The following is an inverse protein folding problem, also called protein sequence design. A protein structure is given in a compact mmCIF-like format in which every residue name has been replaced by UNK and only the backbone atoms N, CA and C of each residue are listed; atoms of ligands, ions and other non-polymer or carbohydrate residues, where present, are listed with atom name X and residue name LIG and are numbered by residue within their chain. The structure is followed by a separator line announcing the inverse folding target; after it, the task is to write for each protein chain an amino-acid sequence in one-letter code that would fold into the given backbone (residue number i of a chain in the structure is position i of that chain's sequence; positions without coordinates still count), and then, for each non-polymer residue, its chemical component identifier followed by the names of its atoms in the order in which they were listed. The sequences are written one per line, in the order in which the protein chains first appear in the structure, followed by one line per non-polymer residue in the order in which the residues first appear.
data_IF_899855094494
#
_entry.id   IF_899855094494
#
_cell.length_a   1.000
_cell.length_b   1.000
_cell.length_c   1.000
_cell.angle_alpha   90.00
_cell.angle_beta   90.00
_cell.angle_gamma   90.00
#
_symmetry.space_group_name_H-M   'P 1'
#
loop_
_entity.id
_entity.type
_entity.pdbx_description
1 polymer ?
#
# COMPACT_ATOMS: atom_id res chain seq x y z
N UNK A 1 -14.90 -67.09 23.31
CA UNK A 1 -14.28 -66.76 23.21
C UNK A 1 -13.53 -66.19 22.04
N UNK A 2 -14.27 -66.01 20.74
CA UNK A 2 -13.84 -65.33 19.45
C UNK A 2 -14.03 -64.14 19.38
N UNK A 3 -15.38 -63.86 19.80
CA UNK A 3 -16.33 -62.04 19.97
C UNK A 3 -15.46 -61.28 20.94
N UNK A 4 -14.79 -61.51 22.12
CA UNK A 4 -13.90 -60.73 23.06
C UNK A 4 -12.25 -60.53 22.28
N UNK A 5 -11.82 -61.38 21.82
CA UNK A 5 -10.60 -60.66 21.24
C UNK A 5 -10.96 -59.47 20.13
N UNK A 6 -11.82 -59.28 19.33
CA UNK A 6 -12.00 -58.72 18.65
C UNK A 6 -12.72 -57.45 19.49
N UNK A 7 -13.20 -57.46 20.82
CA UNK A 7 -13.65 -56.17 21.29
C UNK A 7 -12.32 -55.78 21.90
N UNK A 8 -11.19 -56.08 22.46
CA UNK A 8 -10.28 -55.61 22.83
C UNK A 8 -9.13 -54.66 21.58
N UNK A 9 -9.43 -55.51 20.62
CA UNK A 9 -8.67 -54.70 19.45
C UNK A 9 -9.26 -53.71 19.11
N UNK A 10 -10.41 -53.17 18.91
CA UNK A 10 -10.85 -52.39 19.15
C UNK A 10 -10.79 -51.17 19.27
N UNK A 11 -10.42 -51.36 20.67
CA UNK A 11 -10.23 -50.25 22.35
C UNK A 11 -8.71 -50.00 21.95
N UNK A 12 -8.07 -50.85 21.35
CA UNK A 12 -6.52 -50.10 20.50
C UNK A 12 -6.24 -49.35 19.64
N UNK A 13 -7.40 -49.21 18.90
CA UNK A 13 -7.29 -48.45 17.82
C UNK A 13 -7.96 -46.93 17.89
N UNK A 14 -8.39 -46.85 19.12
CA UNK A 14 -8.69 -45.47 19.40
C UNK A 14 -7.85 -44.70 20.07
N UNK A 15 -6.83 -45.14 20.85
CA UNK A 15 -5.81 -44.29 21.05
C UNK A 15 -5.08 -44.14 20.80
N UNK A 16 -4.49 -44.16 19.30
CA UNK A 16 -3.70 -43.33 18.47
C UNK A 16 -4.01 -42.19 17.98
N UNK A 17 -4.99 -41.29 18.72
CA UNK A 17 -5.11 -39.75 18.63
C UNK A 17 -4.81 -39.42 19.36
N UNK A 18 -4.07 -39.06 20.30
CA UNK A 18 -3.13 -38.62 21.05
C UNK A 18 -3.02 -36.99 20.02
N UNK A 19 -3.47 -36.06 20.57
CA UNK A 19 -2.86 -34.64 19.54
C UNK A 19 -1.54 -34.48 20.21
N UNK A 20 -0.60 -34.37 19.61
CA UNK A 20 0.61 -34.16 19.79
C UNK A 20 0.05 -32.14 19.92
N UNK A 21 0.09 -32.02 21.09
CA UNK A 21 -0.36 -30.58 21.81
C UNK A 21 1.60 -30.15 21.66
N UNK A 22 1.92 -29.75 20.92
CA UNK A 22 3.38 -29.00 21.01
C UNK A 22 3.22 -27.53 22.19
N UNK A 23 3.32 -27.92 22.87
CA UNK A 23 3.12 -26.82 23.90
C UNK A 23 4.49 -25.94 23.79
N UNK A 24 4.84 -25.37 22.58
CA UNK A 24 5.69 -24.15 22.56
C UNK A 24 5.34 -23.35 23.24
N UNK A 25 5.44 -22.91 23.76
CA UNK A 25 5.26 -21.52 24.75
C UNK A 25 5.73 -20.44 23.66
N UNK A 26 4.70 -19.16 23.50
CA UNK A 26 4.71 -18.40 22.59
C UNK A 26 5.99 -17.82 22.80
N UNK A 27 7.15 -17.70 22.13
CA UNK A 27 8.07 -16.53 22.28
C UNK A 27 7.75 -15.34 23.39
N UNK A 28 9.01 -14.93 23.51
CA UNK A 28 8.62 -13.31 23.96
C UNK A 28 8.20 -12.09 23.27
N UNK A 29 7.67 -11.49 23.07
CA UNK A 29 6.90 -10.30 22.57
C UNK A 29 8.04 -8.93 22.96
N UNK A 30 8.16 -8.93 21.70
CA UNK A 30 9.53 -7.33 21.58
C UNK A 30 8.73 -5.90 21.75
N UNK A 31 8.84 -5.05 22.42
CA UNK A 31 8.17 -3.55 22.64
C UNK A 31 9.01 -3.09 21.86
N UNK A 32 7.79 -2.07 21.23
CA UNK A 32 8.69 -0.95 20.55
C UNK A 32 10.20 -0.30 20.95
N UNK A 33 10.35 0.28 22.34
CA UNK A 33 11.38 0.69 22.64
C UNK A 33 12.14 -0.46 22.30
N UNK A 34 12.24 -1.64 22.09
CA UNK A 34 13.54 -2.67 21.89
C UNK A 34 13.91 -2.53 20.32
N UNK A 35 13.25 -2.20 19.59
CA UNK A 35 13.68 -2.28 18.05
C UNK A 35 14.59 -1.06 18.14
N UNK A 36 15.20 -1.97 17.45
CA UNK A 36 16.61 -1.31 16.65
C UNK A 36 16.47 -0.73 15.01
N UNK A 37 15.67 0.04 14.79
CA UNK A 37 15.58 0.41 13.43
C UNK A 37 16.18 1.71 12.99
N UNK A 38 16.43 1.56 11.99
CA UNK A 38 17.43 2.99 11.00
C UNK A 38 16.26 3.54 9.68
N UNK A 39 16.05 4.65 9.68
CA UNK A 39 15.57 5.05 9.03
C UNK A 39 16.19 6.41 7.87
N UNK A 40 16.93 6.69 7.29
CA UNK A 40 17.20 7.51 6.69
C UNK A 40 17.37 7.80 5.17
N UNK A 41 17.92 8.83 4.78
CA UNK A 41 17.90 9.35 3.19
C UNK A 41 19.33 8.56 2.88
N UNK A 42 19.62 8.34 1.97
CA UNK A 42 21.40 8.43 1.53
C UNK A 42 21.80 9.45 1.23
N UNK A 43 21.30 10.45 0.48
CA UNK A 43 21.90 12.09 0.78
C UNK A 43 20.91 12.87 1.88
N UNK A 44 21.45 13.74 2.45
CA UNK A 44 21.15 15.26 2.97
C UNK A 44 19.86 15.45 2.56
N UNK A 45 18.57 15.43 2.76
CA UNK A 45 16.73 15.24 2.48
C UNK A 45 17.10 14.75 1.01
N UNK A 46 17.39 13.95 0.53
CA UNK A 46 17.42 13.30 -0.38
C UNK A 46 16.31 12.02 -0.80
N UNK A 47 15.42 11.85 -1.01
CA UNK A 47 14.18 11.32 -1.56
C UNK A 47 14.24 9.71 -1.62
N UNK A 48 15.61 9.34 -1.99
CA UNK A 48 16.08 7.52 -1.47
C UNK A 48 16.33 7.52 -0.14
N UNK A 49 15.57 6.33 0.50
CA UNK A 49 15.88 5.59 1.57
C UNK A 49 15.98 4.58 1.91
N UNK A 50 16.98 4.62 2.68
CA UNK A 50 17.34 3.51 3.76
C UNK A 50 16.65 2.96 4.90
N UNK A 51 15.87 1.37 4.98
CA UNK A 51 15.66 1.28 6.06
C UNK A 51 15.70 0.03 6.35
N UNK A 52 16.50 -0.14 8.19
CA UNK A 52 16.87 -1.32 8.27
C UNK A 52 16.60 -1.40 9.77
N UNK A 53 16.48 -2.54 9.91
CA UNK A 53 16.39 -3.16 11.35
C UNK A 53 17.14 -4.29 11.24
N UNK A 54 17.83 -3.72 12.82
CA UNK A 54 19.02 -4.10 13.49
C UNK A 54 18.60 -4.70 14.63
N UNK A 55 17.09 -5.43 14.50
CA UNK A 55 16.90 -6.11 15.87
C UNK A 55 17.10 -7.56 15.51
N UNK A 56 17.75 -8.17 16.76
CA UNK A 56 17.75 -9.56 16.36
C UNK A 56 16.11 -10.61 16.74
N UNK A 57 16.05 -11.38 15.71
CA UNK A 57 14.98 -12.37 16.06
C UNK A 57 13.88 -11.65 15.32
N UNK A 58 13.36 -10.46 15.04
CA UNK A 58 12.73 -10.31 14.75
C UNK A 58 12.65 -9.93 13.02
N UNK A 59 11.33 -10.35 12.08
CA UNK A 59 11.10 -10.31 11.06
C UNK A 59 10.84 -9.07 10.89
N UNK A 60 11.13 -8.55 9.36
CA UNK A 60 10.81 -7.11 9.16
C UNK A 60 9.66 -6.78 7.95
N UNK A 61 8.99 -6.10 7.89
CA UNK A 61 7.88 -5.51 7.05
C UNK A 61 8.06 -4.08 6.97
N UNK A 62 8.75 -3.51 6.00
CA UNK A 62 7.81 -2.15 6.30
C UNK A 62 6.90 -1.41 5.17
N UNK A 63 6.47 -0.23 5.24
CA UNK A 63 5.68 0.33 4.78
C UNK A 63 5.80 1.80 4.54
N UNK A 64 6.41 1.84 3.06
CA UNK A 64 7.21 2.61 2.49
C UNK A 64 6.27 3.85 1.97
N UNK A 65 4.78 3.53 1.99
CA UNK A 65 4.01 4.40 0.96
C UNK A 65 3.73 4.18 -0.17
N UNK A 66 4.70 3.89 -1.05
CA UNK A 66 4.68 3.30 -2.62
C UNK A 66 5.24 1.91 -2.95
N UNK A 67 4.98 1.47 -1.51
CA UNK A 67 5.04 0.13 -1.55
C UNK A 67 5.69 -0.55 -0.34
N UNK A 68 5.76 -1.73 -0.25
CA UNK A 68 6.11 -2.77 0.73
C UNK A 68 7.65 -3.35 0.50
N UNK A 69 8.04 -3.56 2.01
CA UNK A 69 9.62 -4.61 1.54
C UNK A 69 9.46 -5.72 3.26
N UNK A 70 9.95 -6.72 2.68
CA UNK A 70 10.24 -7.58 3.82
C UNK A 70 11.41 -8.09 3.91
N UNK A 71 12.51 -7.33 3.75
CA UNK A 71 13.86 -7.54 3.45
C UNK A 71 14.12 -6.91 4.92
N UNK A 72 15.09 -7.44 5.63
CA UNK A 72 15.95 -6.70 6.92
C UNK A 72 16.29 -5.20 6.69
N UNK A 73 16.90 -5.34 5.26
CA UNK A 73 17.57 -3.64 4.10
C UNK A 73 16.95 -3.54 3.25
N UNK A 74 16.12 -2.26 3.31
CA UNK A 74 15.43 -2.03 2.22
C UNK A 74 15.76 -0.43 1.69
N UNK A 75 15.54 -0.17 0.42
CA UNK A 75 15.57 0.82 -0.19
C UNK A 75 14.54 1.25 -1.08
N UNK A 76 13.97 2.38 -0.80
CA UNK A 76 13.16 3.15 -1.69
C UNK A 76 13.10 4.96 -2.09
N UNK A 77 12.81 4.57 -3.50
CA UNK A 77 12.93 6.20 -3.95
C UNK A 77 10.91 6.62 -3.43
N UNK A 78 11.10 7.91 -2.78
CA UNK A 78 9.62 8.38 -2.59
C UNK A 78 9.85 9.59 -3.38
N UNK A 79 8.17 10.07 -4.43
CA UNK A 79 8.09 10.90 -4.86
C UNK A 79 7.65 12.15 -4.19
N UNK A 80 7.49 12.03 -2.90
CA UNK A 80 7.05 13.31 -2.18
C UNK A 80 8.05 14.04 -1.01
N UNK A 81 7.89 15.05 -1.06
CA UNK A 81 8.56 16.33 -0.55
C UNK A 81 8.00 16.52 0.98
N UNK A 82 8.66 16.78 1.94
CA UNK A 82 7.83 16.79 3.60
C UNK A 82 8.14 15.99 4.06
N UNK A 83 7.73 15.87 5.32
CA UNK A 83 7.91 15.21 6.71
C UNK A 83 6.73 13.83 5.63
N UNK A 84 7.61 12.40 5.89
CA UNK A 84 7.12 10.97 5.07
C UNK A 84 6.98 10.25 6.57
N UNK A 85 6.19 9.67 7.14
CA UNK A 85 6.13 8.64 7.91
C UNK A 85 6.32 6.90 7.28
N UNK A 86 7.05 6.49 7.81
CA UNK A 86 7.44 4.93 7.39
C UNK A 86 6.67 4.18 8.62
N UNK A 87 6.58 3.29 8.26
CA UNK A 87 5.51 2.06 9.49
C UNK A 87 6.71 0.89 9.07
N UNK A 88 6.32 0.15 10.22
CA UNK A 88 7.27 -0.98 10.71
C UNK A 88 6.36 -1.95 11.07
N UNK A 89 6.21 -3.32 10.71
CA UNK A 89 5.71 -3.95 11.59
C UNK A 89 6.85 -4.91 11.73
N UNK A 90 7.07 -5.74 12.91
CA UNK A 90 8.40 -6.78 13.57
C UNK A 90 7.24 -7.78 13.80
N UNK A 91 7.68 -9.21 13.46
CA UNK A 91 7.55 -10.40 13.37
C UNK A 91 8.37 -11.25 14.74
N UNK A 92 7.71 -11.48 15.76
CA UNK A 92 9.03 -11.92 16.42
C UNK A 92 7.67 -13.01 17.38
N UNK A 93 8.52 -13.92 17.81
CA UNK A 93 7.67 -15.60 17.85
C UNK A 93 6.40 -15.06 18.88
N UNK A 94 6.46 -14.08 20.19
CA UNK A 94 5.51 -13.70 20.42
C UNK A 94 4.42 -13.14 20.19
N UNK A 95 4.36 -12.68 18.98
CA UNK A 95 3.59 -11.92 18.01
C UNK A 95 4.34 -10.50 17.05
N UNK A 96 3.50 -9.76 17.00
CA UNK A 96 3.81 -8.50 16.40
C UNK A 96 3.94 -7.09 16.91
N UNK A 97 5.28 -6.05 16.79
CA UNK A 97 4.72 -4.99 16.86
C UNK A 97 5.66 -3.72 16.14
N UNK A 98 4.39 -2.82 16.37
CA UNK A 98 4.22 -2.04 15.47
C UNK A 98 5.35 -0.60 15.95
N UNK A 99 5.93 -0.21 14.91
CA UNK A 99 6.48 1.18 14.92
C UNK A 99 6.57 2.41 13.75
N UNK A 100 6.44 3.08 13.73
CA UNK A 100 6.87 4.25 13.10
C UNK A 100 8.34 5.13 13.09
N UNK A 101 8.75 5.77 12.04
CA UNK A 101 9.93 6.16 11.90
C UNK A 101 9.32 7.66 10.68
N UNK A 102 10.28 8.66 11.02
CA UNK A 102 9.75 9.86 10.59
C UNK A 102 10.99 10.29 9.37
N UNK A 103 11.25 10.83 8.23
CA UNK A 103 12.25 11.47 7.21
C UNK A 103 11.94 12.17 6.62
N UNK A 104 12.45 13.16 6.29
CA UNK A 104 11.93 14.60 5.40
C UNK A 104 13.21 14.83 4.20
N UNK A 105 11.94 14.99 3.27
CA UNK A 105 12.47 14.63 2.31
C UNK A 105 12.53 16.69 1.69
N UNK A 106 13.61 16.83 0.86
CA UNK A 106 14.29 18.13 0.71
C UNK A 106 13.89 18.30 -0.71
N UNK A 107 14.28 17.29 -1.28
CA UNK A 107 14.64 16.90 -2.90
C UNK A 107 14.53 16.10 -3.49
N UNK A 108 14.12 16.12 -4.43
CA UNK A 108 13.62 14.82 -5.63
C UNK A 108 15.39 14.60 -6.50
N UNK A 109 16.23 13.72 -5.48
CA UNK A 109 17.26 13.81 -6.25
C UNK A 109 17.50 12.24 -7.20
N UNK A 110 16.65 11.04 -6.58
CA UNK A 110 16.57 9.75 -7.41
C UNK A 110 15.30 9.44 -8.12
N UNK A 111 15.40 8.97 -9.41
CA UNK A 111 14.58 8.81 -9.96
C UNK A 111 13.32 8.37 -9.63
N UNK A 112 11.84 8.10 -9.27
CA UNK A 112 10.45 7.94 -9.18
C UNK A 112 9.80 7.69 -10.82
N UNK A 113 8.53 6.82 -9.96
CA UNK A 113 8.16 5.97 -11.17
C UNK A 113 7.42 7.33 -12.06
N UNK A 114 7.39 6.98 -13.45
CA UNK A 114 6.81 8.42 -13.95
C UNK A 114 5.22 8.74 -13.81
N UNK A 115 4.33 7.30 -13.47
CA UNK A 115 3.01 7.67 -13.42
C UNK A 115 2.92 8.79 -12.32
N UNK A 116 4.05 8.67 -11.15
CA UNK A 116 3.09 9.89 -10.09
C UNK A 116 3.09 10.85 -10.75
N UNK A 117 4.49 11.32 -11.54
CA UNK A 117 4.28 12.67 -12.35
C UNK A 117 3.11 13.29 -13.38
N UNK A 118 3.09 12.00 -14.02
CA UNK A 118 1.98 11.91 -15.19
C UNK A 118 0.30 12.04 -14.21
N UNK A 119 0.01 11.44 -12.75
CA UNK A 119 -1.18 11.98 -12.05
C UNK A 119 -1.08 12.96 -11.59
N UNK A 120 -0.07 13.83 -11.00
CA UNK A 120 -0.10 14.41 -10.14
C UNK A 120 1.09 15.88 -9.91
N UNK A 121 1.67 15.53 -11.70
CA UNK A 121 2.53 16.71 -11.51
C UNK A 121 3.97 16.65 -10.91
N UNK A 122 4.53 17.17 -11.27
CA UNK A 122 6.03 17.56 -10.42
C UNK A 122 6.15 18.50 -9.70
N UNK A 123 5.14 19.52 -8.94
CA UNK A 123 5.42 20.53 -8.38
C UNK A 123 4.99 20.12 -7.05
N UNK A 124 4.57 21.22 -6.35
CA UNK A 124 4.36 21.16 -4.72
C UNK A 124 2.53 21.52 -5.10
N UNK A 125 2.08 21.93 -6.09
CA UNK A 125 0.95 22.31 -5.84
C UNK A 125 -0.06 20.95 -6.84
N UNK A 126 0.02 20.30 -7.15
CA UNK A 126 -0.16 19.03 -7.77
C UNK A 126 -0.75 19.12 -9.26
N UNK A 127 -1.93 18.22 -10.26
CA UNK A 127 -1.95 18.14 -11.19
C UNK A 127 -4.23 18.43 -11.12
N UNK A 128 -4.67 19.24 -11.44
CA UNK A 128 -6.14 19.25 -11.66
C UNK A 128 -6.55 18.33 -12.59
N UNK A 129 -7.52 17.85 -12.63
CA UNK A 129 -8.41 16.80 -13.64
C UNK A 129 -9.63 17.15 -13.82
N UNK A 130 -10.14 17.27 -14.89
CA UNK A 130 -11.45 18.11 -15.06
C UNK A 130 -12.17 16.59 -15.78
N UNK A 131 -13.39 16.76 -15.88
CA UNK A 131 -14.07 15.73 -17.19
C UNK A 131 -13.98 16.41 -18.62
N UNK A 132 -13.43 15.58 -19.57
CA UNK A 132 -13.25 16.31 -20.94
C UNK A 132 -14.69 16.26 -21.72
N UNK A 133 -15.42 17.45 -21.12
CA UNK A 133 -16.83 17.62 -21.95
C UNK A 133 -16.92 18.50 -23.31
N UNK A 134 -15.75 18.62 -24.09
CA UNK A 134 -15.91 18.64 -25.20
C UNK A 134 -15.67 17.85 -26.02
N UNK A 135 -15.09 16.32 -25.73
CA UNK A 135 -14.92 15.69 -27.45
C UNK A 135 -15.49 14.55 -27.21
N UNK A 136 -16.39 14.38 -25.91
CA UNK A 136 -17.19 13.20 -25.96
C UNK A 136 -18.32 13.08 -25.69
N UNK A 137 -19.56 12.77 -25.95
CA UNK A 137 -20.72 12.92 -25.29
C UNK A 137 -20.99 12.44 -24.15
N UNK A 138 -20.08 10.96 -23.75
CA UNK A 138 -20.07 10.48 -22.27
C UNK A 138 -18.51 10.65 -21.76
N UNK A 139 -18.52 10.80 -20.54
CA UNK A 139 -17.64 11.14 -20.07
C UNK A 139 -16.84 9.86 -19.24
N UNK A 140 -17.91 9.20 -19.25
CA UNK A 140 -18.04 8.13 -17.99
C UNK A 140 -18.34 6.70 -18.40
N UNK A 141 -17.40 5.56 -17.66
CA UNK A 141 -18.01 4.02 -18.69
C UNK A 141 -16.78 3.26 -18.63
N UNK A 142 -17.44 2.07 -19.11
CA UNK A 142 -16.40 1.09 -19.55
C UNK A 142 -16.09 0.77 -20.65
N UNK A 143 -15.15 0.32 -21.23
CA UNK A 143 -14.44 0.41 -22.52
C UNK A 143 -13.49 0.70 -22.91
N UNK A 144 -13.45 0.98 -24.27
CA UNK A 144 -11.97 1.88 -24.89
C UNK A 144 -11.16 0.22 -25.39
N UNK A 145 -11.48 -0.49 -26.06
CA UNK A 145 -10.50 -1.74 -26.61
C UNK A 145 -9.79 -1.17 -27.59
N UNK A 146 -8.39 -1.41 -26.96
CA UNK A 146 -7.18 -1.32 -27.66
C UNK A 146 -6.63 -0.08 -28.08
N UNK A 147 -6.97 0.74 -29.18
CA UNK A 147 -7.13 1.81 -29.55
C UNK A 147 -8.04 3.20 -29.29
N UNK A 148 -9.34 2.36 -29.10
CA UNK A 148 -10.78 3.92 -28.36
C UNK A 148 -10.65 3.94 -27.15
N UNK A 149 -10.48 5.11 -26.65
CA UNK A 149 -10.27 5.84 -25.55
C UNK A 149 -11.79 6.42 -25.27
N UNK A 150 -13.15 6.22 -26.03
CA UNK A 150 -14.25 6.71 -25.32
C UNK A 150 -14.75 5.52 -25.14
N UNK A 151 -15.35 6.06 -23.77
CA UNK A 151 -16.13 4.72 -22.88
C UNK A 151 -17.36 4.41 -24.17
N UNK A 152 -17.57 3.09 -23.89
CA UNK A 152 -18.27 2.59 -24.97
C UNK A 152 -19.30 1.32 -24.83
N UNK A 153 -19.29 1.07 -23.10
CA UNK A 153 -20.47 0.27 -22.39
C UNK A 153 -20.71 0.85 -21.54
N UNK A 154 -21.82 0.69 -20.53
CA UNK A 154 -22.56 1.27 -19.92
C UNK A 154 -21.84 2.76 -19.22
N UNK A 155 -22.23 3.60 -20.43
CA UNK A 155 -21.79 4.69 -20.54
C UNK A 155 -22.46 5.82 -19.35
N UNK A 156 -22.29 6.74 -19.06
CA UNK A 156 -22.82 7.69 -18.13
C UNK A 156 -22.97 9.11 -19.12
N UNK A 157 -23.93 9.74 -19.76
CA UNK A 157 -23.52 10.87 -20.29
C UNK A 157 -23.65 12.12 -19.66
N UNK A 158 -22.82 13.18 -20.29
CA UNK A 158 -22.53 14.13 -19.47
C UNK A 158 -23.98 14.54 -18.93
N UNK A 159 -24.92 15.36 -18.90
CA UNK A 159 -26.66 15.39 -18.47
C UNK A 159 -26.69 14.47 -17.60
N UNK A 160 -26.28 13.14 -17.01
CA UNK A 160 -26.02 12.70 -15.60
C UNK A 160 -25.53 12.95 -14.78
N UNK A 161 -24.54 13.41 -15.24
CA UNK A 161 -23.38 13.89 -14.08
C UNK A 161 -23.61 15.13 -13.18
N UNK A 162 -23.25 14.52 -11.80
CA UNK A 162 -23.80 15.58 -10.68
C UNK A 162 -22.78 16.13 -10.35
N UNK A 163 -21.53 15.57 -10.79
CA UNK A 163 -20.13 16.84 -10.53
C UNK A 163 -19.29 16.97 -11.78
N UNK A 164 -20.11 17.86 -12.51
CA UNK A 164 -19.51 18.49 -13.72
C UNK A 164 -18.70 19.58 -13.49
N UNK A 165 -18.71 20.43 -12.84
CA UNK A 165 -18.04 21.40 -12.32
C UNK A 165 -16.77 21.38 -11.61
N UNK A 166 -16.75 19.94 -10.78
CA UNK A 166 -15.64 19.78 -10.11
C UNK A 166 -14.43 19.19 -10.31
N UNK A 167 -13.41 19.70 -9.85
CA UNK A 167 -11.96 19.59 -10.21
C UNK A 167 -11.34 18.36 -8.87
N UNK A 168 -10.98 17.74 -9.25
CA UNK A 168 -9.97 15.97 -8.79
C UNK A 168 -8.73 17.11 -8.92
N UNK A 169 -8.19 16.95 -7.80
CA UNK A 169 -6.46 17.45 -7.49
C UNK A 169 -6.07 16.51 -6.53
N UNK A 170 -4.99 16.16 -7.45
CA UNK A 170 -3.58 14.94 -7.03
C UNK A 170 -2.74 15.95 -6.97
N UNK A 171 -1.94 15.73 -5.66
CA UNK A 171 -0.67 16.15 -5.52
C UNK A 171 0.21 14.71 -4.71
N UNK A 172 1.48 15.61 -4.37
CA UNK A 172 2.66 14.45 -3.63
C UNK A 172 3.13 15.39 -2.57
N UNK A 173 2.04 16.44 -1.81
CA UNK A 173 3.22 17.22 -1.06
C UNK A 173 2.93 16.19 0.59
N UNK A 174 3.96 16.69 1.40
CA UNK A 174 3.41 15.14 2.04
C UNK A 174 3.09 13.82 1.94
N UNK A 175 2.61 13.57 1.18
CA UNK A 175 2.01 12.21 0.41
C UNK A 175 0.85 12.13 -0.67
N UNK A 176 0.49 11.36 -1.04
CA UNK A 176 -0.27 11.07 -2.48
C UNK A 176 -1.56 11.20 -1.66
N UNK A 177 -1.98 12.85 -2.04
CA UNK A 177 -2.98 13.30 -1.97
C UNK A 177 -4.54 13.43 -2.90
N UNK A 178 -5.41 13.16 -2.35
CA UNK A 178 -6.58 13.89 -3.49
C UNK A 178 -7.27 14.68 -3.20
N UNK A 179 -7.55 15.48 -3.64
CA UNK A 179 -8.81 16.58 -3.16
C UNK A 179 -9.64 16.89 -3.99
N UNK A 180 -10.94 16.98 -3.65
CA UNK A 180 -12.24 17.08 -5.03
C UNK A 180 -12.78 18.90 -4.36
N UNK A 181 -12.32 19.68 -5.17
CA UNK A 181 -13.40 20.95 -5.42
C UNK A 181 -14.29 21.22 -6.08
N UNK A 182 -15.14 22.09 -5.77
CA UNK A 182 -16.32 22.44 -6.77
C UNK A 182 -15.95 23.54 -7.46
N UNK A 183 -16.86 24.33 -8.19
CA UNK A 183 -16.18 25.26 -9.09
C UNK A 183 -16.25 26.53 -8.36
N UNK A 184 -16.31 26.64 -7.13
CA UNK A 184 -16.19 27.92 -6.16
C UNK A 184 -14.81 27.78 -5.34
N UNK A 185 -14.23 26.37 -5.53
CA UNK A 185 -12.73 26.22 -4.54
C UNK A 185 -13.32 25.71 -3.48
N UNK A 186 -14.59 25.86 -2.95
CA UNK A 186 -14.73 24.73 -1.84
C UNK A 186 -14.29 23.23 -1.72
N UNK A 187 -13.80 23.03 -0.75
CA UNK A 187 -13.34 21.26 -0.67
C UNK A 187 -14.89 20.25 -0.33
N UNK A 188 -14.77 19.75 -1.42
CA UNK A 188 -15.95 18.73 -1.02
C UNK A 188 -15.58 17.76 0.16
N UNK A 189 -14.36 16.80 -0.40
CA UNK A 189 -13.73 15.65 -0.52
C UNK A 189 -12.20 15.86 -0.31
N UNK A 190 -11.64 14.97 0.46
CA UNK A 190 -10.47 14.49 0.79
C UNK A 190 -9.61 12.85 0.73
N UNK A 191 -8.74 12.59 0.17
CA UNK A 191 -8.84 11.33 0.48
C UNK A 191 -7.15 10.66 0.21
N UNK A 192 -6.58 9.95 0.23
CA UNK A 192 -5.24 9.58 -1.00
C UNK A 192 -5.46 8.27 -2.05
N UNK A 193 -4.19 8.44 -2.66
CA UNK A 193 -4.67 7.34 -3.57
C UNK A 193 -2.98 6.45 -3.67
N UNK A 194 -3.27 5.48 -4.37
CA UNK A 194 -1.74 5.03 -4.34
C UNK A 194 -2.11 4.11 -5.52
N UNK A 195 -0.95 3.43 -6.43
CA UNK A 195 -0.22 3.00 -7.43
C UNK A 195 0.20 1.54 -7.14
N UNK A 196 -0.65 0.54 -7.44
CA UNK A 196 -0.32 -0.68 -7.52
C UNK A 196 0.20 -1.12 -8.85
N UNK A 197 1.69 -0.91 -8.29
CA UNK A 197 2.35 -1.54 -9.64
C UNK A 197 2.90 -2.41 -10.02
N UNK A 198 2.32 -3.52 -9.04
CA UNK A 198 2.25 -5.14 -9.60
C UNK A 198 1.21 -5.93 -10.40
N UNK A 199 0.26 -4.82 -10.83
CA UNK A 199 -0.61 -5.31 -11.70
C UNK A 199 -0.23 -5.15 -13.20
N UNK A 200 0.27 -6.22 -13.87
CA UNK A 200 0.80 -6.21 -15.02
C UNK A 200 -0.29 -6.73 -16.32
N UNK A 201 -0.95 -5.73 -16.88
CA UNK A 201 -1.58 -6.05 -18.07
C UNK A 201 -0.99 -7.07 -18.63
N UNK A 202 -1.64 -8.57 -18.99
CA UNK A 202 -1.54 -9.45 -19.92
C UNK A 202 -2.35 -8.86 -21.04
N UNK A 203 -1.13 -8.47 -21.64
CA UNK A 203 -1.83 -7.98 -23.50
C UNK A 203 -1.38 -9.58 -24.27
N UNK A 204 -2.71 -10.26 -24.32
CA UNK A 204 -2.94 -11.63 -25.45
C UNK A 204 -2.24 -11.51 -26.59
#
# INVERSE_FOLDING_TARGET
MKNIAIGILSIWLLAACDPVVDNKEMGGIVSESELKLDVHATTDGGNEIIMTNNTPGVGSYWDHITGISTQQTATAALPFLGEQTIKFIGFCDGGQVIATRTVTIKQIDHPVAEEWGLLAGSGTNGKAWVWNLEDYDAVYGTGGWLTELEPSWDVTPVEELEDLDCELIFDLNGGPNLTKIDADGNILEKGRFAFDMSAVKNNP
#
